data_IF_435878248483
#
_entry.id   IF_435878248483
#
_cell.length_a   1.000
_cell.length_b   1.000
_cell.length_c   1.000
_cell.angle_alpha   90.00
_cell.angle_beta   90.00
_cell.angle_gamma   90.00
#
_symmetry.space_group_name_H-M   'P 1'
#
loop_
_entity.id
_entity.type
_entity.pdbx_description
1 polymer ?
#
# COMPACT_ATOMS: atom_id res chain seq x y z
N UNK A 1 5.33 -0.72 -1.68
CA UNK A 1 4.24 -1.27 -2.41
C UNK A 1 4.88 -1.24 -4.04
N UNK A 2 5.05 -2.70 -5.00
CA UNK A 2 5.39 -2.54 -5.86
C UNK A 2 4.32 -2.40 -6.92
N UNK A 3 4.19 -1.38 -8.10
CA UNK A 3 3.42 -1.37 -8.66
C UNK A 3 3.26 -2.76 -9.66
N UNK A 4 4.37 -3.21 -10.24
CA UNK A 4 3.83 -4.78 -10.50
C UNK A 4 3.77 -5.66 -10.24
N UNK A 5 3.17 -6.98 -10.09
CA UNK A 5 2.91 -7.87 -9.11
C UNK A 5 4.17 -8.61 -8.70
N UNK A 6 5.11 -8.19 -9.76
CA UNK A 6 6.54 -8.72 -9.62
C UNK A 6 7.38 -8.63 -8.34
N UNK A 7 8.87 -9.58 -8.17
CA UNK A 7 9.28 -9.15 -6.97
C UNK A 7 8.79 -9.58 -5.24
N UNK A 8 9.77 -9.70 -4.61
CA UNK A 8 8.67 -9.78 -3.51
C UNK A 8 8.35 -8.84 -2.34
N UNK A 9 6.82 -9.12 -2.62
CA UNK A 9 5.72 -8.24 -1.97
C UNK A 9 5.28 -8.55 -0.17
N UNK A 10 4.90 -7.62 0.36
CA UNK A 10 4.13 -8.29 1.27
C UNK A 10 2.75 -8.42 0.85
N UNK A 11 2.44 -9.48 1.69
CA UNK A 11 1.10 -10.06 1.69
C UNK A 11 -0.06 -8.84 2.64
N UNK A 12 -0.94 -8.31 1.06
CA UNK A 12 -1.59 -6.93 1.76
C UNK A 12 -3.12 -7.58 2.38
N UNK A 13 -3.69 -6.96 3.01
CA UNK A 13 -5.35 -7.58 2.94
C UNK A 13 -6.38 -6.93 2.04
N UNK A 14 -7.17 -7.55 2.08
CA UNK A 14 -8.35 -7.02 1.00
C UNK A 14 -8.43 -5.90 1.27
N UNK A 15 -8.82 -4.69 0.46
CA UNK A 15 -9.04 -3.38 0.29
C UNK A 15 -10.48 -3.31 0.17
N UNK A 16 -11.16 -2.18 0.30
CA UNK A 16 -12.39 -1.97 -0.24
C UNK A 16 -12.16 -0.33 -1.14
N UNK A 17 -13.35 -0.18 -1.91
CA UNK A 17 -13.61 1.03 -2.52
C UNK A 17 -15.66 1.05 -1.89
N UNK A 18 -15.65 2.27 -2.23
CA UNK A 18 -17.15 2.61 -2.86
C UNK A 18 -17.21 3.73 -4.06
N UNK A 19 -18.68 2.63 -4.57
CA UNK A 19 -19.52 3.23 -5.83
C UNK A 19 -20.87 3.62 -5.60
N UNK A 20 -21.04 4.46 -5.86
CA UNK A 20 -22.72 4.97 -5.54
C UNK A 20 -23.54 4.69 -4.34
N UNK A 21 -22.31 4.78 -3.43
CA UNK A 21 -22.54 4.58 -2.22
C UNK A 21 -22.57 2.90 -1.78
N UNK A 22 -22.07 2.17 -2.30
CA UNK A 22 -21.89 0.94 -2.39
C UNK A 22 -20.58 0.63 -2.09
N UNK A 23 -20.23 -0.34 -1.02
CA UNK A 23 -18.76 -0.89 -0.53
C UNK A 23 -18.66 -2.14 -1.68
N UNK A 24 -17.47 -2.65 -2.44
CA UNK A 24 -17.01 -2.98 -3.11
C UNK A 24 -15.64 -3.64 -2.35
N UNK A 25 -15.40 -5.14 -2.20
CA UNK A 25 -14.44 -5.60 -1.58
C UNK A 25 -13.44 -6.00 -2.73
N UNK A 26 -12.51 -5.22 -2.39
CA UNK A 26 -11.24 -5.75 -3.28
C UNK A 26 -10.19 -6.27 -2.85
N UNK A 27 -10.02 -7.98 -3.27
CA UNK A 27 -9.08 -8.77 -2.90
C UNK A 27 -7.41 -8.14 -3.37
N UNK A 28 -6.24 -8.62 -2.79
CA UNK A 28 -4.78 -7.33 -3.09
C UNK A 28 -3.86 -8.77 -3.30
N UNK A 29 -5.01 -10.00 -3.60
CA UNK A 29 -4.03 -11.42 -3.94
C UNK A 29 -4.83 -12.05 -5.11
N UNK A 30 -3.79 -12.59 -6.28
CA UNK A 30 -4.64 -13.21 -7.19
C UNK A 30 -5.60 -14.21 -6.44
N UNK A 31 -6.23 -15.02 -7.16
CA UNK A 31 -7.37 -16.46 -7.00
C UNK A 31 -5.78 -17.51 -7.44
N UNK A 32 -6.33 -18.52 -7.12
CA UNK A 32 -4.97 -19.53 -7.71
C UNK A 32 -5.13 -19.91 -8.83
N UNK A 33 -6.57 -19.99 -9.27
CA UNK A 33 -7.10 -20.35 -10.94
C UNK A 33 -6.65 -18.66 -11.96
N UNK A 34 -5.24 -17.95 -11.49
CA UNK A 34 -5.26 -17.08 -12.16
C UNK A 34 -4.13 -17.54 -13.15
N UNK A 35 -4.30 -17.53 -14.37
CA UNK A 35 -3.38 -18.13 -15.92
C UNK A 35 -1.49 -17.39 -15.35
N UNK A 36 -1.57 -16.62 -14.99
CA UNK A 36 -0.61 -15.82 -14.81
C UNK A 36 0.31 -15.65 -14.09
N UNK A 37 -0.50 -15.40 -12.50
CA UNK A 37 -0.01 -14.85 -11.15
C UNK A 37 -0.67 -15.46 -10.03
N UNK A 38 -1.14 -17.09 -10.44
CA UNK A 38 -1.75 -17.56 -9.43
C UNK A 38 -0.98 -17.59 -7.96
N UNK A 39 -1.88 -16.76 -6.75
CA UNK A 39 -1.68 -16.80 -5.52
C UNK A 39 -0.67 -15.76 -4.89
N UNK A 40 -0.27 -15.04 -6.09
CA UNK A 40 0.84 -13.64 -5.97
C UNK A 40 -0.02 -12.46 -5.48
N UNK A 41 0.75 -11.64 -4.83
CA UNK A 41 0.44 -10.20 -4.28
C UNK A 41 0.07 -9.54 -5.93
N UNK A 42 -1.01 -8.77 -6.27
CA UNK A 42 -1.69 -8.37 -7.01
C UNK A 42 -1.00 -7.34 -7.75
N UNK A 43 -0.10 -6.34 -6.45
CA UNK A 43 0.66 -4.94 -6.93
C UNK A 43 -0.56 -3.98 -6.80
N UNK A 44 0.14 -2.82 -7.07
CA UNK A 44 -1.03 -1.99 -7.47
C UNK A 44 -1.48 -1.20 -9.19
N UNK A 45 -0.46 -2.06 -9.92
CA UNK A 45 -0.81 -1.98 -11.42
C UNK A 45 -1.59 -2.88 -11.94
N UNK A 46 -2.26 -4.30 -10.79
CA UNK A 46 -3.27 -4.79 -11.83
C UNK A 46 -4.47 -4.16 -11.73
N UNK A 47 -5.39 -4.38 -12.59
CA UNK A 47 -6.95 -4.34 -12.79
C UNK A 47 -7.60 -3.73 -12.18
N UNK A 48 -7.39 -4.08 -10.77
CA UNK A 48 -8.63 -3.81 -9.19
C UNK A 48 -8.45 -2.00 -9.01
N UNK A 49 -7.20 -1.44 -9.54
CA UNK A 49 -7.52 0.07 -9.22
C UNK A 49 -8.22 0.80 -10.43
N UNK A 50 -8.19 -0.01 -12.18
CA UNK A 50 -9.45 0.51 -12.73
C UNK A 50 -10.75 0.51 -12.56
N UNK A 51 -11.28 -0.72 -11.41
CA UNK A 51 -12.52 -0.78 -10.94
C UNK A 51 -13.04 0.14 -10.43
N UNK A 52 -11.90 1.17 -9.58
CA UNK A 52 -12.09 2.42 -8.61
C UNK A 52 -12.19 4.06 -9.65
N UNK A 53 -12.75 3.47 -11.09
CA UNK A 53 -12.99 4.23 -12.08
C UNK A 53 -11.50 5.31 -11.72
N UNK A 54 -10.33 5.00 -11.03
CA UNK A 54 -9.49 5.99 -11.89
C UNK A 54 -8.74 6.22 -13.18
N UNK A 55 -9.54 6.57 -13.66
CA UNK A 55 -9.32 6.75 -14.93
C UNK A 55 -7.57 7.35 -15.42
N UNK A 56 -6.97 7.98 -14.09
CA UNK A 56 -5.18 8.28 -14.48
C UNK A 56 -4.55 7.26 -14.74
N UNK A 57 -4.67 5.78 -15.02
CA UNK A 57 -3.66 4.87 -15.86
C UNK A 57 -3.73 4.68 -16.67
N UNK A 58 -5.03 5.42 -17.74
CA UNK A 58 -5.29 5.49 -19.42
C UNK A 58 -4.37 6.21 -19.58
N UNK A 59 -2.97 5.90 -20.23
CA UNK A 59 -2.43 6.46 -21.57
C UNK A 59 -1.72 7.95 -21.75
N UNK A 60 -0.22 7.81 -21.92
CA UNK A 60 0.21 9.48 -22.32
C UNK A 60 0.64 10.00 -20.86
N UNK A 61 1.23 9.59 -19.64
CA UNK A 61 1.90 10.36 -18.56
C UNK A 61 3.25 8.90 -18.21
N UNK A 62 3.35 8.21 -19.18
CA UNK A 62 4.86 7.70 -18.67
C UNK A 62 5.43 8.32 -17.39
N UNK A 63 5.81 8.09 -16.66
CA UNK A 63 6.48 8.86 -15.81
C UNK A 63 7.94 8.28 -16.17
N UNK A 64 8.78 9.69 -16.70
CA UNK A 64 9.69 9.90 -17.25
C UNK A 64 10.64 10.89 -15.62
N UNK A 65 11.51 9.89 -15.89
CA UNK A 65 12.17 10.19 -14.59
C UNK A 65 12.77 11.41 -13.84
N UNK A 66 11.75 12.08 -13.73
CA UNK A 66 11.60 13.63 -12.90
C UNK A 66 11.56 13.87 -11.43
N UNK A 67 12.33 12.86 -10.78
CA UNK A 67 12.05 12.88 -9.05
C UNK A 67 10.51 12.87 -8.43
N UNK A 68 10.24 11.81 -8.86
CA UNK A 68 8.56 11.98 -8.49
C UNK A 68 7.76 10.64 -8.95
N UNK A 69 8.17 9.16 -8.21
CA UNK A 69 7.64 8.06 -8.30
C UNK A 69 5.99 8.57 -7.31
N UNK A 70 4.89 9.69 -7.73
CA UNK A 70 4.80 10.08 -7.03
C UNK A 70 2.75 10.51 -6.66
N UNK A 71 2.05 9.77 -7.83
CA UNK A 71 0.99 9.97 -8.21
C UNK A 71 0.23 9.06 -7.73
N UNK A 72 0.65 7.47 -7.83
CA UNK A 72 -0.26 6.65 -7.75
C UNK A 72 -0.23 6.54 -6.20
N UNK A 73 1.77 6.54 -5.22
CA UNK A 73 1.51 6.13 -4.04
C UNK A 73 0.63 6.95 -3.32
N UNK A 74 0.59 8.72 -3.94
CA UNK A 74 0.06 9.61 -3.28
C UNK A 74 -2.06 9.84 -3.28
N UNK A 75 -2.32 9.13 -4.71
CA UNK A 75 -3.75 8.35 -4.51
C UNK A 75 -3.88 7.53 -3.27
N UNK A 76 -2.92 5.97 -3.37
CA UNK A 76 -3.42 5.22 -2.30
C UNK A 76 -3.63 5.58 -1.17
N UNK A 77 -2.27 6.84 -0.63
CA UNK A 77 -2.16 6.84 0.70
C UNK A 77 -3.58 7.68 1.45
N UNK A 78 -4.43 8.16 0.16
CA UNK A 78 -5.61 9.11 0.76
C UNK A 78 -6.69 8.25 0.65
N UNK A 79 -6.86 6.98 0.04
CA UNK A 79 -8.17 6.36 0.05
C UNK A 79 -8.43 5.50 1.27
N UNK A 80 -9.51 5.94 1.81
CA UNK A 80 -10.41 5.69 3.26
C UNK A 80 -10.12 4.03 3.85
N UNK A 81 -9.98 3.19 2.96
CA UNK A 81 -9.58 1.55 3.24
C UNK A 81 -7.72 1.44 3.64
N UNK A 82 -7.19 2.26 2.69
CA UNK A 82 -6.05 1.87 2.75
C UNK A 82 -5.30 2.93 4.43
N UNK A 83 -6.19 4.03 4.75
CA UNK A 83 -5.93 4.93 5.97
C UNK A 83 -6.53 4.21 7.20
N UNK A 84 -7.30 3.14 6.79
CA UNK A 84 -7.66 2.49 8.65
C UNK A 84 -7.17 0.90 8.77
N UNK A 85 -6.35 0.70 7.72
CA UNK A 85 -5.44 -0.24 7.32
C UNK A 85 -4.37 -0.62 8.85
N UNK A 86 -4.39 -0.85 9.80
CA UNK A 86 -3.27 -1.38 10.54
C UNK A 86 -2.78 -2.20 10.09
N UNK A 87 -0.96 -2.32 10.44
CA UNK A 87 0.16 -2.93 9.92
C UNK A 87 -0.29 -4.99 11.11
N UNK A 88 -0.01 -5.42 10.00
CA UNK A 88 0.21 -6.85 10.25
C UNK A 88 0.67 -6.59 11.95
N UNK A 89 1.48 -6.45 12.43
CA UNK A 89 2.39 -6.47 13.78
C UNK A 89 1.75 -6.14 14.74
N UNK A 90 0.86 -4.81 13.96
CA UNK A 90 -0.35 -3.77 15.09
C UNK A 90 -1.43 -4.78 15.61
N UNK A 91 -1.90 -5.64 14.44
CA UNK A 91 -3.02 -6.21 14.60
C UNK A 91 -2.34 -7.48 15.75
N UNK A 92 -1.39 -8.06 15.41
CA UNK A 92 -0.91 -8.92 15.77
C UNK A 92 -0.88 -9.03 17.53
N UNK A 93 -0.57 -7.85 17.78
CA UNK A 93 0.02 -7.45 18.72
C UNK A 93 -1.27 -6.50 20.17
N UNK A 94 -2.40 -6.03 19.08
CA UNK A 94 -3.57 -5.61 19.64
C UNK A 94 -4.76 -7.09 19.97
N UNK A 95 -4.61 -8.01 19.40
CA UNK A 95 -5.33 -9.21 19.41
C UNK A 95 -4.62 -10.06 20.75
N UNK A 96 -3.26 -9.74 21.07
CA UNK A 96 -2.96 -10.20 22.28
C UNK A 96 -3.32 -9.29 23.68
N UNK A 97 -4.54 -8.54 23.33
CA UNK A 97 -4.43 -7.42 24.36
C UNK A 97 -3.38 -6.63 25.11
N UNK A 98 -2.74 -6.19 24.33
CA UNK A 98 -1.41 -5.54 24.15
C UNK A 98 -1.05 -3.98 23.77
N UNK A 99 -0.67 -2.87 23.99
CA UNK A 99 -1.16 -1.48 23.70
C UNK A 99 0.58 -1.52 22.82
N UNK A 100 -0.16 -0.79 21.67
CA UNK A 100 1.11 -0.40 21.04
C UNK A 100 1.21 1.18 21.00
N UNK A 101 2.83 1.42 21.07
CA UNK A 101 3.30 3.17 21.04
C UNK A 101 3.86 3.37 20.08
N UNK A 102 3.75 3.87 19.04
CA UNK A 102 4.50 4.60 17.85
C UNK A 102 5.00 5.71 18.49
N UNK A 103 6.14 5.40 18.79
CA UNK A 103 6.94 6.64 19.52
C UNK A 103 8.08 7.22 17.95
N UNK A 104 8.64 8.73 18.75
CA UNK A 104 9.09 9.43 17.41
C UNK A 104 10.40 8.51 17.57
N UNK A 105 11.27 8.52 16.45
CA UNK A 105 12.49 7.98 16.26
C UNK A 105 13.18 9.06 16.75
N UNK A 106 14.22 8.65 17.35
CA UNK A 106 15.21 9.83 18.29
C UNK A 106 16.37 9.84 17.25
N UNK A 107 16.71 11.30 16.90
CA UNK A 107 17.53 11.48 16.03
C UNK A 107 18.63 12.73 17.09
N UNK A 108 19.71 11.90 17.10
CA UNK A 108 20.80 12.46 18.38
C UNK A 108 21.73 13.07 16.74
N UNK A 109 21.25 14.68 17.12
CA UNK A 109 22.28 15.89 16.37
C UNK A 109 23.06 15.39 17.46
N UNK A 110 24.54 15.15 16.49
CA UNK A 110 25.83 15.75 16.92
C UNK A 110 25.88 15.21 18.55
N UNK A 111 26.64 14.27 18.81
CA UNK A 111 27.14 14.43 20.51
C UNK A 111 27.89 15.21 20.67
N UNK A 112 27.92 16.62 21.52
CA UNK A 112 29.46 17.25 21.68
C UNK A 112 30.51 17.32 22.10
N UNK A 113 30.51 15.85 22.85
CA UNK A 113 31.50 14.59 23.29
C UNK A 113 32.94 14.25 21.85
N UNK A 114 32.07 14.52 20.60
CA UNK A 114 32.99 14.24 19.31
C UNK A 114 33.73 15.10 19.16
N UNK A 115 34.13 16.38 19.97
CA UNK A 115 34.72 17.45 19.26
C UNK A 115 35.88 17.21 20.71
N UNK A 116 37.40 16.62 19.98
CA UNK A 116 38.61 16.25 20.62
C UNK A 116 39.43 16.70 19.33
#
# INVERSE_FOLDING_TARGET
MSLRPEGKQSSLCAGWYEIDRIRHVQDMVFPPEHERFPNMPCGLQSAKLQERKYSVFKEENICRVTATGCYARKIISRQPDFTQQKGRLQEGVERLDHIILFLSKFHYEINWIEYN
#
